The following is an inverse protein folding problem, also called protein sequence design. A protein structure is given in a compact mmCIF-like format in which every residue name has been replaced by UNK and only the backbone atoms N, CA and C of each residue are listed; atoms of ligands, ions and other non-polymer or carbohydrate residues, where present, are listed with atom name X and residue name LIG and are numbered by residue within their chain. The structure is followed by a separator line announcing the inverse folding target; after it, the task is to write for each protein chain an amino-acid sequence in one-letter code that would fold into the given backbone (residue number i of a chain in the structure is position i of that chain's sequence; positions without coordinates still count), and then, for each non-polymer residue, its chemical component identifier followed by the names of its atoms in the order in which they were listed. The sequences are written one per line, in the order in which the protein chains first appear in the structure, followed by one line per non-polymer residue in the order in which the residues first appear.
data_IF_942722051574
#
_entry.id   IF_942722051574
#
_cell.length_a   1.000
_cell.length_b   1.000
_cell.length_c   1.000
_cell.angle_alpha   90.00
_cell.angle_beta   90.00
_cell.angle_gamma   90.00
#
_symmetry.space_group_name_H-M   'P 1'
#
loop_
_entity.id
_entity.type
_entity.pdbx_description
1 polymer ?
#
# COMPACT_ATOMS: atom_id res chain seq x y z
N UNK A 1 6.64 7.16 -14.03
CA UNK A 1 7.83 7.76 -13.67
C UNK A 1 7.60 7.27 -11.49
N UNK A 2 6.82 6.17 -11.94
CA UNK A 2 6.18 5.99 -10.21
C UNK A 2 6.74 4.45 -9.34
N UNK A 3 7.42 3.23 -10.65
CA UNK A 3 7.90 2.47 -9.79
C UNK A 3 8.90 2.61 -8.92
N UNK A 4 9.03 2.09 -8.10
CA UNK A 4 10.15 1.67 -7.10
C UNK A 4 11.12 1.05 -7.82
N UNK A 5 11.49 0.28 -8.77
CA UNK A 5 12.39 -0.09 -9.76
C UNK A 5 13.17 1.12 -9.91
N UNK A 6 12.39 2.08 -10.44
CA UNK A 6 13.13 3.66 -11.24
C UNK A 6 13.79 4.40 -10.22
N UNK A 7 13.83 4.39 -8.77
CA UNK A 7 13.82 5.27 -7.60
C UNK A 7 14.91 5.95 -7.76
N UNK A 8 16.30 5.03 -8.00
CA UNK A 8 17.70 5.33 -8.26
C UNK A 8 17.38 6.44 -9.61
N UNK A 9 17.02 6.25 -10.52
CA UNK A 9 17.04 7.27 -11.89
C UNK A 9 16.51 8.14 -11.69
N UNK A 10 15.12 8.57 -10.94
CA UNK A 10 14.83 9.77 -10.01
C UNK A 10 15.67 10.37 -9.31
N UNK A 11 16.06 9.82 -8.46
CA UNK A 11 16.90 10.47 -7.92
C UNK A 11 18.20 11.31 -8.14
N UNK A 12 18.66 10.62 -9.35
CA UNK A 12 19.87 11.08 -10.27
C UNK A 12 19.03 11.82 -11.04
N UNK A 13 17.92 12.12 -11.64
CA UNK A 13 17.86 13.23 -12.27
C UNK A 13 17.14 14.63 -11.58
N UNK A 14 16.69 14.03 -10.26
CA UNK A 14 16.61 15.24 -9.30
C UNK A 14 17.68 15.95 -8.62
N UNK A 15 18.51 15.26 -8.69
CA UNK A 15 19.75 15.61 -7.60
C UNK A 15 20.88 16.27 -8.66
N UNK A 16 21.28 16.27 -9.97
CA UNK A 16 21.67 16.44 -10.90
C UNK A 16 21.54 17.31 -11.97
N UNK A 17 20.07 17.18 -12.36
CA UNK A 17 19.27 18.01 -13.51
C UNK A 17 18.20 19.05 -13.24
N UNK A 18 17.25 19.50 -13.77
CA UNK A 18 16.21 19.72 -14.05
C UNK A 18 15.36 19.74 -15.05
N UNK A 19 14.11 18.97 -14.33
CA UNK A 19 13.18 18.69 -16.02
C UNK A 19 12.34 20.06 -16.19
N UNK A 20 12.56 20.74 -17.02
CA UNK A 20 11.76 21.12 -17.90
C UNK A 20 10.51 21.78 -17.92
N UNK A 21 9.88 20.65 -18.28
CA UNK A 21 8.78 20.32 -18.81
C UNK A 21 8.37 18.86 -18.63
N UNK A 22 7.17 17.97 -19.23
CA UNK A 22 6.95 16.67 -19.09
C UNK A 22 5.23 16.69 -19.94
N UNK A 23 5.18 15.71 -20.64
CA UNK A 23 3.92 15.62 -21.10
C UNK A 23 3.50 13.84 -20.95
N UNK A 24 2.96 13.71 -19.89
CA UNK A 24 2.15 12.37 -19.22
C UNK A 24 1.29 12.12 -20.00
N UNK A 25 1.31 10.96 -21.04
CA UNK A 25 0.23 10.48 -21.97
C UNK A 25 -0.53 9.15 -21.59
N UNK A 26 0.59 8.25 -20.75
CA UNK A 26 -0.23 6.82 -20.11
C UNK A 26 -0.38 6.31 -21.46
N UNK A 27 -1.38 5.02 -21.27
CA UNK A 27 -1.57 4.08 -22.14
C UNK A 27 -2.13 4.62 -23.15
N UNK A 28 -2.06 3.74 -24.80
CA UNK A 28 -2.59 4.18 -25.96
C UNK A 28 -1.81 5.71 -26.37
N UNK A 29 -0.66 6.21 -25.95
CA UNK A 29 -0.13 6.96 -27.01
C UNK A 29 0.12 6.93 -28.36
N UNK A 30 -0.03 5.89 -28.62
CA UNK A 30 0.15 5.66 -30.07
C UNK A 30 -0.90 4.32 -30.64
N UNK A 31 -1.70 4.80 -31.39
CA UNK A 31 -3.05 3.73 -31.94
C UNK A 31 -2.33 2.87 -32.05
N UNK A 32 -0.86 2.67 -33.13
CA UNK A 32 0.47 1.44 -33.47
C UNK A 32 0.65 0.48 -32.50
N UNK A 33 0.36 0.89 -31.04
CA UNK A 33 0.50 -0.30 -29.90
C UNK A 33 -0.66 -0.83 -29.62
N UNK A 34 -0.80 -1.95 -30.00
CA UNK A 34 -2.58 -2.64 -29.38
C UNK A 34 -2.28 -2.82 -27.86
N UNK A 35 -3.47 -2.05 -27.33
CA UNK A 35 -3.79 -2.20 -26.24
C UNK A 35 -3.00 -1.43 -24.89
N UNK A 36 -3.02 -1.35 -23.44
CA UNK A 36 -2.37 -0.71 -22.49
C UNK A 36 -1.18 -1.64 -21.96
N UNK A 37 -0.53 -1.99 -23.16
CA UNK A 37 1.13 -2.80 -23.00
C UNK A 37 2.05 -1.77 -22.24
N UNK A 38 2.05 -0.41 -22.86
CA UNK A 38 3.18 0.66 -22.53
C UNK A 38 2.37 1.53 -21.96
N UNK A 39 3.09 2.53 -21.44
CA UNK A 39 2.62 4.02 -20.75
C UNK A 39 3.99 4.57 -21.23
N UNK A 40 3.77 5.60 -21.76
CA UNK A 40 4.15 6.87 -22.48
C UNK A 40 4.16 8.35 -21.55
N UNK A 41 5.64 8.22 -21.81
CA UNK A 41 5.82 10.03 -21.21
C UNK A 41 7.06 10.86 -22.29
N UNK A 42 6.93 11.97 -22.49
CA UNK A 42 7.80 12.89 -23.31
C UNK A 42 8.54 13.76 -22.38
N UNK A 43 9.57 14.34 -22.10
CA UNK A 43 9.82 14.92 -21.10
C UNK A 43 11.07 16.05 -21.76
N UNK A 44 11.48 17.12 -21.33
CA UNK A 44 12.88 17.54 -21.08
C UNK A 44 13.86 18.20 -20.28
N UNK A 45 14.93 17.74 -20.03
CA UNK A 45 15.38 18.16 -19.07
C UNK A 45 17.06 18.73 -19.52
N UNK A 46 17.08 19.82 -18.90
CA UNK A 46 17.97 20.25 -18.68
C UNK A 46 19.24 20.00 -17.72
N UNK A 47 20.83 20.06 -18.27
CA UNK A 47 21.57 19.26 -17.90
C UNK A 47 22.28 20.34 -16.70
N UNK A 48 21.67 20.94 -15.66
CA UNK A 48 22.14 21.67 -14.83
C UNK A 48 21.00 21.67 -13.73
N UNK A 49 21.24 21.88 -12.15
CA UNK A 49 20.44 21.56 -11.28
C UNK A 49 19.79 23.09 -10.54
N UNK A 50 18.78 23.40 -11.02
CA UNK A 50 17.40 24.36 -10.40
C UNK A 50 16.83 24.22 -9.69
N UNK A 51 16.81 23.57 -8.47
CA UNK A 51 15.71 22.54 -7.62
C UNK A 51 14.72 23.68 -6.91
N UNK A 52 14.27 24.83 -7.14
CA UNK A 52 13.19 25.68 -7.08
C UNK A 52 12.28 25.60 -8.48
N UNK A 53 13.14 25.58 -9.43
CA UNK A 53 12.73 25.84 -11.40
C UNK A 53 10.88 25.15 -10.74
N UNK A 54 10.09 25.58 -11.11
CA UNK A 54 9.28 25.18 -11.63
C UNK A 54 8.47 24.66 -12.76
N UNK A 55 9.02 23.12 -13.20
CA UNK A 55 8.36 22.73 -14.75
C UNK A 55 6.76 22.56 -15.16
N UNK A 56 6.69 22.69 -15.82
CA UNK A 56 5.36 22.45 -16.43
C UNK A 56 5.29 20.98 -17.23
N UNK A 57 4.36 20.35 -16.38
CA UNK A 57 3.85 19.34 -16.64
C UNK A 57 2.32 19.13 -16.81
N UNK A 58 1.94 18.19 -17.86
CA UNK A 58 0.87 18.02 -18.55
C UNK A 58 0.03 16.81 -18.07
N UNK A 59 -0.81 16.59 -17.33
CA UNK A 59 -1.52 15.64 -17.72
C UNK A 59 -2.38 15.01 -18.65
N UNK A 60 -2.10 13.85 -19.50
CA UNK A 60 -2.63 13.74 -21.03
C UNK A 60 -3.04 12.20 -20.96
N UNK A 61 -3.61 11.53 -20.18
CA UNK A 61 -4.43 10.14 -19.90
C UNK A 61 -5.19 10.33 -19.74
N UNK A 62 -6.64 11.18 -20.01
CA UNK A 62 -7.79 10.97 -20.35
C UNK A 62 -8.05 10.04 -21.87
N UNK A 63 -7.48 10.51 -22.80
CA UNK A 63 -7.79 10.46 -24.20
C UNK A 63 -7.50 8.83 -24.58
N UNK A 64 -8.25 8.48 -25.41
CA UNK A 64 -8.55 6.74 -25.61
C UNK A 64 -7.40 6.35 -26.83
N UNK A 65 -7.07 7.39 -27.94
CA UNK A 65 -6.02 7.28 -29.38
C UNK A 65 -5.27 8.26 -29.32
N UNK A 66 -4.94 8.39 -30.42
CA UNK A 66 -3.64 9.79 -30.46
C UNK A 66 -4.03 11.19 -31.23
N UNK A 67 -5.79 10.83 -31.60
CA UNK A 67 -6.68 12.22 -31.80
C UNK A 67 -7.19 12.70 -30.75
N UNK A 68 -7.53 12.17 -29.44
CA UNK A 68 -8.11 12.05 -28.39
C UNK A 68 -6.75 13.13 -27.58
N UNK A 69 -5.72 12.23 -27.24
CA UNK A 69 -4.63 13.33 -27.01
C UNK A 69 -3.31 14.31 -27.28
N UNK A 70 -4.09 14.17 -28.83
CA UNK A 70 -3.04 15.48 -29.57
C UNK A 70 -4.19 17.13 -29.56
N UNK A 71 -5.58 16.45 -28.93
CA UNK A 71 -7.03 17.71 -29.05
C UNK A 71 -6.48 17.92 -27.37
N UNK A 72 -6.65 16.81 -26.09
CA UNK A 72 -6.49 17.03 -24.95
C UNK A 72 -4.80 17.91 -24.71
N UNK A 73 -4.09 17.70 -25.70
CA UNK A 73 -2.56 18.50 -25.17
C UNK A 73 -2.60 19.82 -25.75
N UNK A 74 -3.71 20.39 -27.40
CA UNK A 74 -3.87 21.68 -27.42
C UNK A 74 -4.75 22.13 -26.11
N UNK A 75 -5.57 21.50 -25.28
CA UNK A 75 -6.75 22.27 -24.38
C UNK A 75 -5.84 22.33 -22.88
N UNK A 76 -4.88 21.49 -22.55
CA UNK A 76 -4.11 21.77 -21.80
C UNK A 76 -2.71 22.10 -21.70
N UNK A 77 -2.31 22.84 -23.23
CA UNK A 77 -1.20 23.42 -22.62
C UNK A 77 -0.81 24.59 -22.55
N UNK A 78 -2.28 25.62 -22.25
CA UNK A 78 -2.58 26.91 -21.71
C UNK A 78 -2.24 26.79 -19.89
N UNK A 79 -2.44 26.04 -19.52
CA UNK A 79 -2.53 25.89 -17.72
C UNK A 79 -2.16 24.39 -17.65
N UNK A 80 -0.44 24.09 -17.18
CA UNK A 80 -0.06 23.05 -17.26
C UNK A 80 0.60 23.07 -15.67
N UNK A 81 0.79 21.52 -15.05
CA UNK A 81 1.50 21.98 -13.62
C UNK A 81 2.12 22.64 -13.49
N UNK A 82 2.43 23.15 -12.75
CA UNK A 82 3.48 23.77 -11.86
C UNK A 82 4.31 23.28 -10.85
N UNK A 83 5.48 22.37 -10.89
CA UNK A 83 6.11 21.60 -9.33
C UNK A 83 7.65 22.07 -9.91
N UNK A 84 7.85 22.28 -8.28
CA UNK A 84 9.61 22.06 -8.39
C UNK A 84 10.44 20.42 -8.13
N UNK A 85 11.38 20.47 -8.73
CA UNK A 85 12.81 19.33 -8.27
C UNK A 85 12.29 19.23 -6.77
N UNK A 86 12.39 20.17 -5.52
CA UNK A 86 12.50 20.45 -4.21
C UNK A 86 11.18 19.63 -3.57
N UNK A 87 9.58 20.51 -4.07
CA UNK A 87 8.69 19.88 -4.01
C UNK A 87 8.20 17.83 -4.19
N UNK A 88 8.63 17.37 -4.94
CA UNK A 88 8.98 15.87 -5.50
C UNK A 88 10.11 15.74 -3.96
N UNK A 89 11.42 16.11 -3.72
CA UNK A 89 12.51 15.50 -2.55
C UNK A 89 11.15 15.31 -1.25
N UNK A 90 10.48 16.52 -1.03
CA UNK A 90 9.23 16.67 0.31
C UNK A 90 8.54 14.88 0.26
N UNK A 91 8.19 14.26 -0.68
CA UNK A 91 7.81 12.99 -0.39
C UNK A 91 8.63 11.87 -0.53
N UNK A 92 8.79 10.74 0.28
CA UNK A 92 10.07 9.72 0.44
C UNK A 92 9.95 9.31 -0.99
N UNK A 93 11.06 8.56 -1.57
CA UNK A 93 11.32 8.19 -2.86
C UNK A 93 11.48 9.21 -3.86
N UNK A 94 10.80 10.18 -3.73
CA UNK A 94 10.90 11.53 -4.89
C UNK A 94 9.83 11.01 -5.86
N UNK A 95 8.96 10.49 -6.02
CA UNK A 95 8.18 10.73 -6.69
C UNK A 95 7.91 11.44 -7.70
N UNK A 96 7.96 11.53 -8.95
CA UNK A 96 7.45 12.51 -9.86
C UNK A 96 5.95 13.17 -10.13
N UNK A 97 5.25 13.60 -8.74
CA UNK A 97 4.04 13.90 -8.86
C UNK A 97 3.23 14.96 -8.81
N UNK A 98 3.55 15.88 -10.03
CA UNK A 98 3.28 16.78 -10.70
C UNK A 98 1.94 17.58 -10.09
N UNK A 99 0.66 16.57 -9.88
CA UNK A 99 -0.44 16.65 -9.95
C UNK A 99 -1.02 16.67 -8.41
N UNK A 100 -0.28 16.43 -7.31
CA UNK A 100 -0.15 16.67 -5.72
C UNK A 100 -0.44 17.98 -5.27
N UNK A 101 -1.75 17.89 -4.53
CA UNK A 101 -1.22 19.68 -3.91
C UNK A 101 -0.33 19.35 -2.53
N UNK A 102 0.01 20.96 -2.29
CA UNK A 102 0.83 21.19 -1.56
C UNK A 102 0.56 20.86 0.08
N UNK A 103 -1.00 21.19 0.17
CA UNK A 103 -1.77 20.13 1.64
C UNK A 103 -0.78 18.69 1.36
N UNK A 104 -1.09 17.91 0.44
CA UNK A 104 -0.04 16.48 0.77
C UNK A 104 1.16 16.47 1.03
N UNK A 105 1.65 17.36 0.34
CA UNK A 105 3.35 17.55 0.69
C UNK A 105 3.68 17.67 1.67
N UNK A 106 3.07 18.85 2.24
CA UNK A 106 3.24 19.42 3.75
C UNK A 106 2.99 18.16 4.86
N UNK A 107 2.22 17.20 4.48
CA UNK A 107 1.85 15.94 5.24
C UNK A 107 2.65 15.25 5.32
N UNK A 108 3.58 14.62 3.86
CA UNK A 108 4.84 14.50 3.96
C UNK A 108 6.06 14.78 4.76
N UNK A 109 6.15 15.93 4.71
CA UNK A 109 7.28 16.63 5.12
C UNK A 109 7.09 17.04 7.04
N UNK A 110 6.22 17.40 7.12
CA UNK A 110 5.99 17.87 8.84
C UNK A 110 5.67 17.11 9.71
N UNK A 111 4.63 15.95 9.07
CA UNK A 111 3.93 14.63 10.13
C UNK A 111 5.20 13.57 10.21
N UNK A 112 4.51 12.70 11.35
CA UNK A 112 5.36 11.41 11.58
C UNK A 112 4.95 10.50 10.51
N UNK A 113 5.75 9.56 10.23
CA UNK A 113 4.97 8.39 9.30
C UNK A 113 3.98 7.52 10.26
N UNK A 114 3.44 7.07 9.69
CA UNK A 114 2.55 5.75 10.66
C UNK A 114 3.58 4.96 11.06
N UNK A 115 3.94 4.53 9.89
CA UNK A 115 4.61 3.27 10.42
C UNK A 115 5.71 3.55 12.06
N UNK A 116 6.21 4.81 12.28
CA UNK A 116 7.18 5.44 13.38
C UNK A 116 6.45 4.98 14.83
N UNK A 117 4.62 5.13 14.55
CA UNK A 117 3.81 5.38 15.57
C UNK A 117 2.95 4.20 15.49
N UNK A 118 2.42 3.08 14.86
CA UNK A 118 1.69 2.25 14.44
C UNK A 118 2.51 1.09 13.24
N UNK A 119 3.62 -0.02 14.12
CA UNK A 119 3.73 -0.35 12.64
C UNK A 119 2.94 -1.14 12.00
N UNK A 120 2.90 -1.26 10.69
CA UNK A 120 2.22 -2.06 10.01
C UNK A 120 3.02 -3.61 9.92
N UNK A 121 2.10 -4.19 10.91
CA UNK A 121 2.08 -5.87 11.09
C UNK A 121 1.53 -6.62 10.31
N UNK A 122 1.68 -7.93 9.98
CA UNK A 122 1.08 -9.13 9.47
C UNK A 122 0.49 -9.60 10.70
N UNK A 123 -0.82 -10.23 10.82
CA UNK A 123 -1.10 -11.10 12.17
C UNK A 123 -0.66 -12.57 11.62
N UNK A 124 -1.31 -13.04 12.73
CA UNK A 124 -1.46 -15.19 12.87
C UNK A 124 -2.23 -15.49 11.41
N UNK A 125 -1.04 -16.55 10.60
CA UNK A 125 -2.20 -16.88 9.06
C UNK A 125 -1.74 -18.39 10.04
N UNK A 126 -2.95 -18.78 9.72
CA UNK A 126 -3.41 -20.23 10.00
C UNK A 126 -3.26 -21.16 9.14
N UNK A 127 -2.95 -21.40 8.09
CA UNK A 127 -2.56 -22.00 7.08
C UNK A 127 -3.78 -22.91 6.38
N UNK A 128 -4.43 -23.24 7.55
CA UNK A 128 -5.99 -23.62 7.24
C UNK A 128 -6.93 -22.96 7.93
N UNK A 129 -7.93 -22.16 7.36
CA UNK A 129 -8.87 -21.86 8.40
C UNK A 129 -10.03 -22.56 9.09
N UNK A 130 -10.23 -23.93 7.97
CA UNK A 130 -11.66 -25.19 8.19
C UNK A 130 -11.28 -25.62 9.63
N UNK A 131 -9.93 -25.90 9.99
CA UNK A 131 -9.37 -26.41 10.55
C UNK A 131 -8.93 -25.33 12.04
N UNK A 132 -8.36 -24.27 11.83
CA UNK A 132 -8.31 -24.14 13.28
C UNK A 132 -8.85 -22.70 13.39
N UNK A 133 -9.91 -22.29 12.65
CA UNK A 133 -10.84 -20.85 12.77
C UNK A 133 -12.29 -21.75 13.13
N UNK A 134 -13.15 -20.87 14.09
CA UNK A 134 -14.54 -21.26 14.14
C UNK A 134 -14.77 -19.77 14.38
N UNK A 135 -16.57 -20.08 14.43
CA UNK A 135 -17.33 -18.69 15.26
C UNK A 135 -17.17 -18.82 16.75
N UNK A 136 -17.18 -17.57 17.21
CA UNK A 136 -17.40 -18.35 18.55
C UNK A 136 -18.36 -18.08 19.25
N UNK A 137 -19.50 -18.83 18.42
CA UNK A 137 -21.22 -19.15 19.17
C UNK A 137 -20.88 -20.97 18.38
N UNK A 138 -19.96 -21.29 17.84
CA UNK A 138 -19.60 -22.42 17.78
C UNK A 138 -19.54 -23.71 18.85
N UNK A 139 -18.40 -23.38 19.72
CA UNK A 139 -17.66 -23.15 20.33
C UNK A 139 -18.36 -23.15 21.75
N UNK A 140 -18.24 -23.77 22.91
CA UNK A 140 -18.29 -24.15 24.02
C UNK A 140 -17.36 -22.70 25.07
N UNK A 141 -18.31 -21.40 25.50
CA UNK A 141 -18.13 -20.40 25.85
C UNK A 141 -16.80 -20.71 27.13
N UNK A 142 -17.41 -22.25 27.76
CA UNK A 142 -15.89 -22.14 29.05
C UNK A 142 -14.87 -22.61 28.27
N UNK A 143 -14.76 -23.01 26.85
CA UNK A 143 -13.23 -23.14 26.70
C UNK A 143 -12.73 -22.03 25.72
N UNK A 144 -13.71 -21.12 25.40
CA UNK A 144 -13.09 -19.87 24.97
C UNK A 144 -13.00 -18.14 26.26
N UNK A 145 -11.79 -17.81 25.71
CA UNK A 145 -11.23 -16.82 26.74
C UNK A 145 -11.65 -15.22 26.03
N UNK A 146 -12.59 -15.10 25.50
CA UNK A 146 -13.54 -13.41 25.69
C UNK A 146 -12.34 -12.58 26.16
N UNK A 147 -11.62 -12.55 27.37
CA UNK A 147 -11.55 -11.45 28.11
C UNK A 147 -9.46 -10.91 27.87
N UNK A 148 -9.24 -10.35 27.19
CA UNK A 148 -7.66 -9.83 26.98
C UNK A 148 -7.32 -9.08 27.92
N UNK A 149 -7.35 -9.67 28.81
CA UNK A 149 -6.18 -9.35 30.36
C UNK A 149 -5.08 -10.20 30.27
N UNK A 150 -3.67 -8.65 30.51
CA UNK A 150 -2.47 -8.99 30.67
C UNK A 150 -1.75 -10.37 31.12
N UNK A 151 -3.01 -11.20 32.37
CA UNK A 151 -2.78 -12.23 32.57
C UNK A 151 -3.59 -13.51 32.21
N UNK A 152 -3.07 -13.58 30.57
CA UNK A 152 -3.74 -14.30 30.11
C UNK A 152 -4.02 -15.90 30.42
N UNK A 153 -5.25 -16.69 30.70
CA UNK A 153 -5.07 -17.71 31.04
C UNK A 153 -4.96 -18.65 29.85
N UNK A 154 -4.00 -19.41 29.54
CA UNK A 154 -3.35 -19.86 28.35
C UNK A 154 -4.11 -21.18 28.38
N UNK A 155 -4.93 -21.69 29.75
CA UNK A 155 -5.44 -22.65 29.86
C UNK A 155 -6.59 -23.40 28.87
N UNK A 156 -6.82 -22.37 28.39
CA UNK A 156 -8.42 -22.05 27.59
C UNK A 156 -8.06 -22.39 25.50
N UNK A 157 -8.54 -23.09 25.07
CA UNK A 157 -8.25 -23.50 23.61
C UNK A 157 -8.76 -22.74 22.82
N UNK A 158 -9.54 -21.65 22.99
CA UNK A 158 -10.02 -20.59 22.01
C UNK A 158 -9.94 -19.11 22.20
N UNK A 159 -9.70 -18.26 21.45
CA UNK A 159 -9.11 -16.77 21.50
C UNK A 159 -9.55 -15.90 20.32
N UNK A 160 -10.06 -15.12 20.77
CA UNK A 160 -10.89 -14.21 19.53
C UNK A 160 -9.66 -14.04 18.66
N UNK A 161 -10.14 -14.22 17.48
CA UNK A 161 -9.15 -14.09 15.52
C UNK A 161 -9.40 -13.23 15.27
N UNK A 162 -8.58 -12.47 14.84
CA UNK A 162 -9.34 -10.84 14.04
C UNK A 162 -9.25 -11.70 12.26
N UNK A 163 -10.06 -12.30 11.81
CA UNK A 163 -10.28 -12.49 10.57
C UNK A 163 -10.57 -11.47 9.86
N UNK A 164 -10.22 -10.44 8.83
CA UNK A 164 -10.57 -9.48 8.35
C UNK A 164 -12.41 -9.59 7.56
N UNK A 165 -13.45 -9.22 7.38
CA UNK A 165 -14.41 -9.51 7.24
C UNK A 165 -15.12 -8.07 6.10
N UNK A 166 -16.54 -8.32 6.06
CA UNK A 166 -17.13 -7.22 5.83
C UNK A 166 -17.18 -5.77 6.23
N UNK A 167 -17.00 -4.68 4.85
CA UNK A 167 -17.40 -3.47 5.39
C UNK A 167 -17.76 -3.10 6.57
N UNK A 168 -17.20 -2.17 7.81
CA UNK A 168 -17.13 -1.45 8.74
C UNK A 168 -16.40 -0.62 8.95
N UNK A 169 -17.07 0.51 9.28
CA UNK A 169 -16.48 1.64 9.62
C UNK A 169 -15.77 2.19 11.18
N UNK A 170 -16.39 1.34 12.12
CA UNK A 170 -15.81 1.51 13.66
C UNK A 170 -15.79 1.14 14.24
N UNK A 171 -16.64 -0.26 14.27
CA UNK A 171 -16.16 -1.61 15.19
C UNK A 171 -17.29 -3.06 14.41
N UNK A 172 -17.16 -3.80 14.85
CA UNK A 172 -17.06 -5.32 14.20
C UNK A 172 -16.23 -6.50 13.26
N UNK A 173 -16.83 -7.57 13.11
CA UNK A 173 -16.51 -8.46 12.11
C UNK A 173 -15.42 -9.21 13.29
N UNK A 174 -16.01 -8.95 14.44
CA UNK A 174 -14.99 -10.01 15.89
C UNK A 174 -16.32 -11.20 15.84
N UNK A 175 -16.24 -11.93 15.10
CA UNK A 175 -17.49 -13.43 15.23
C UNK A 175 -16.08 -14.36 15.09
N UNK A 176 -14.85 -14.46 14.45
CA UNK A 176 -14.08 -15.77 14.63
C UNK A 176 -13.02 -15.57 15.82
N UNK A 177 -12.87 -16.91 15.77
CA UNK A 177 -11.73 -17.78 17.74
C UNK A 177 -10.84 -17.96 16.81
N UNK A 178 -9.96 -18.52 17.25
CA UNK A 178 -9.19 -19.34 16.86
C UNK A 178 -8.24 -20.12 17.64
N UNK A 179 -7.71 -21.13 17.44
CA UNK A 179 -6.92 -22.45 18.05
C UNK A 179 -6.07 -21.97 18.82
N UNK A 180 -5.68 -21.47 19.98
CA UNK A 180 -4.63 -21.44 20.75
C UNK A 180 -3.72 -22.32 21.60
N UNK A 181 -4.51 -23.38 21.70
CA UNK A 181 -4.25 -24.63 23.02
C UNK A 181 -2.66 -24.71 22.68
N UNK A 182 -2.10 -25.30 23.90
CA UNK A 182 -0.62 -25.05 23.94
C UNK A 182 0.22 -24.32 23.22
N UNK A 183 0.06 -22.80 23.20
CA UNK A 183 0.92 -21.74 22.58
C UNK A 183 0.93 -22.27 21.17
N UNK A 184 -0.27 -22.30 20.39
CA UNK A 184 -0.70 -22.55 18.73
C UNK A 184 0.28 -23.58 18.32
N UNK A 185 0.67 -24.89 19.16
CA UNK A 185 1.09 -25.90 19.06
C UNK A 185 0.91 -26.51 17.83
N UNK A 186 -0.52 -26.66 17.69
CA UNK A 186 -0.62 -27.40 16.17
C UNK A 186 -0.60 -26.37 15.46
N UNK A 187 -1.70 -25.40 14.92
CA UNK A 187 -0.86 -24.50 13.77
C UNK A 187 0.66 -24.09 13.70
N UNK A 188 1.64 -24.22 14.47
CA UNK A 188 2.97 -23.75 14.69
C UNK A 188 3.53 -24.79 13.99
N UNK A 189 2.88 -26.25 13.66
CA UNK A 189 3.62 -27.52 13.24
C UNK A 189 2.50 -27.61 11.80
N UNK A 190 1.90 -27.26 11.72
CA UNK A 190 1.01 -27.32 10.59
C UNK A 190 1.65 -27.32 9.02
N UNK A 191 2.11 -28.82 8.92
CA UNK A 191 3.03 -28.83 7.57
C UNK A 191 2.71 -29.59 6.93
N UNK A 192 3.05 -29.45 5.22
CA UNK A 192 2.48 -29.98 4.03
C UNK A 192 2.97 -31.46 4.09
N UNK A 193 2.30 -32.26 3.26
CA UNK A 193 3.16 -33.37 2.36
C UNK A 193 4.35 -33.14 2.40
N UNK A 194 5.52 -32.41 1.90
CA UNK A 194 6.46 -31.74 1.88
C UNK A 194 7.34 -31.50 3.04
N UNK A 195 6.70 -31.44 4.49
CA UNK A 195 7.38 -30.92 5.45
C UNK A 195 7.09 -29.56 5.18
N UNK A 196 6.86 -28.74 4.26
CA UNK A 196 6.85 -27.33 4.76
C UNK A 196 6.07 -26.84 5.24
N UNK A 197 6.34 -26.08 6.59
CA UNK A 197 5.09 -24.93 7.04
C UNK A 197 4.11 -24.28 6.70
N UNK A 198 2.92 -24.52 6.09
CA UNK A 198 2.02 -24.19 6.00
C UNK A 198 1.51 -22.58 6.33
N UNK A 199 1.22 -22.65 7.93
CA UNK A 199 0.87 -21.87 9.06
C UNK A 199 2.55 -20.32 9.01
N UNK A 200 2.19 -19.34 9.16
CA UNK A 200 3.07 -18.25 10.02
C UNK A 200 2.29 -17.38 10.97
N UNK A 201 2.74 -18.12 12.09
CA UNK A 201 2.97 -17.10 13.65
C UNK A 201 4.09 -16.35 13.34
N UNK A 202 3.83 -15.53 12.72
CA UNK A 202 4.69 -13.78 13.37
C UNK A 202 4.60 -13.17 13.85
N UNK A 203 5.41 -11.96 14.09
CA UNK A 203 4.83 -10.96 15.34
C UNK A 203 3.63 -11.17 16.25
N UNK A 204 4.24 -12.24 17.26
CA UNK A 204 3.72 -12.91 17.84
C UNK A 204 3.77 -11.99 19.20
N UNK A 205 5.05 -10.97 19.52
CA UNK A 205 4.95 -9.67 20.56
C UNK A 205 3.49 -8.77 20.49
N UNK A 206 2.95 -8.72 19.40
CA UNK A 206 2.04 -7.78 19.12
C UNK A 206 0.61 -8.52 19.06
N UNK A 207 0.49 -9.89 19.30
CA UNK A 207 -0.61 -10.36 19.71
C UNK A 207 -1.43 -10.06 20.94
N UNK A 208 -2.71 -9.97 21.06
CA UNK A 208 -3.62 -9.40 22.50
C UNK A 208 -3.20 -8.21 22.91
N UNK A 209 -2.30 -7.17 21.98
CA UNK A 209 -2.13 -5.88 22.10
C UNK A 209 -3.21 -5.11 21.18
N UNK A 210 -3.91 -3.94 21.81
CA UNK A 210 -4.91 -3.06 21.42
C UNK A 210 -4.05 -2.70 19.73
N UNK A 211 -4.82 -2.41 18.82
CA UNK A 211 -4.37 -2.48 17.36
C UNK A 211 -5.53 -2.21 16.55
N UNK A 212 -5.31 -1.83 15.50
CA UNK A 212 -6.34 -1.13 14.23
C UNK A 212 -6.04 -2.20 13.27
N UNK A 213 -7.13 -2.97 12.65
CA UNK A 213 -7.43 -3.94 11.53
C UNK A 213 -7.29 -3.04 10.19
N UNK A 214 -6.65 -3.61 9.42
CA UNK A 214 -6.61 -3.15 7.77
C UNK A 214 -7.28 -4.97 7.13
N UNK A 215 -8.45 -3.95 6.33
CA UNK A 215 -8.04 -5.46 5.39
C UNK A 215 -7.04 -5.30 4.14
N UNK A 216 -6.62 -6.34 3.95
CA UNK A 216 -5.63 -6.19 2.37
C UNK A 216 -6.87 -5.98 1.51
N UNK A 217 -6.30 -4.30 0.87
CA UNK A 217 -6.63 -4.11 -0.32
C UNK A 217 -5.88 -4.74 -1.21
N UNK A 218 -6.09 -5.84 -2.35
CA UNK A 218 -5.40 -6.11 -3.43
C UNK A 218 -6.02 -5.24 -4.66
N UNK A 219 -4.85 -4.22 -4.19
CA UNK A 219 -5.05 -3.30 -5.53
C UNK A 219 -4.16 -4.28 -7.04
N UNK A 220 -5.62 -5.14 -7.49
CA UNK A 220 -5.58 -6.00 -8.84
C UNK A 220 -5.04 -4.49 -9.41
N UNK A 221 -3.41 -4.95 -9.84
CA UNK A 221 -2.51 -4.40 -10.86
C UNK A 221 -3.09 -4.87 -11.69
#
# INVERSE_FOLDING_TARGET
MFLSSYEKLRKSILNENTILSMAHFGARAFDSIGGEVVSTTAFVIEKSQHLEYKGAYLQLIDGNCEADKKAELKTKISDPFRTSAADFKKIPEGPIMYWVSEKITDIFEHNKRLESIAPGKVGLQTGSNDIFVRYWFEVSAKKTSFSINRKHDFSRKWFPYNKGGDYRKWYGNNENIVNWENDVYEIRNFTDQNGKLRSRPQNREYYFKSRILFMNCWLKR
#
